data_IF_104950412006
#
_entry.id   IF_104950412006
#
_cell.length_a   1.000
_cell.length_b   1.000
_cell.length_c   1.000
_cell.angle_alpha   90.00
_cell.angle_beta   90.00
_cell.angle_gamma   90.00
#
_symmetry.space_group_name_H-M   'P 1'
#
loop_
_entity.id
_entity.type
_entity.pdbx_description
1 polymer ?
#
# COMPACT_ATOMS: atom_id res chain seq x y z
N UNK A 1 -32.12 83.95 -28.33
CA UNK A 1 -31.45 82.58 -27.75
C UNK A 1 -31.19 81.67 -27.61
N UNK A 2 -29.99 81.35 -28.21
CA UNK A 2 -29.51 79.68 -28.38
C UNK A 2 -29.43 78.82 -27.16
N UNK A 3 -30.48 77.84 -27.14
CA UNK A 3 -30.75 77.10 -26.68
C UNK A 3 -29.32 76.15 -26.61
N UNK A 4 -28.22 75.65 -25.88
CA UNK A 4 -27.24 74.98 -26.70
C UNK A 4 -28.21 73.84 -25.67
N UNK A 5 -28.18 72.57 -26.14
CA UNK A 5 -28.66 71.38 -25.82
C UNK A 5 -27.49 70.45 -25.78
N UNK A 6 -27.06 70.69 -24.30
CA UNK A 6 -25.86 69.85 -24.15
C UNK A 6 -26.22 68.57 -24.16
N UNK A 7 -25.37 67.52 -25.28
CA UNK A 7 -25.64 66.30 -25.45
C UNK A 7 -24.85 65.52 -24.15
N UNK A 8 -25.32 65.82 -22.99
CA UNK A 8 -24.69 64.74 -21.68
C UNK A 8 -24.08 63.42 -22.62
N UNK A 9 -22.96 63.01 -22.62
CA UNK A 9 -22.33 61.84 -23.14
C UNK A 9 -22.49 60.70 -21.89
N UNK A 10 -23.72 59.70 -21.54
CA UNK A 10 -24.05 58.81 -21.28
C UNK A 10 -22.79 57.75 -21.23
N UNK A 11 -22.33 57.28 -20.47
CA UNK A 11 -21.34 56.08 -20.49
C UNK A 11 -22.11 54.87 -20.96
N UNK A 12 -22.14 54.40 -22.02
CA UNK A 12 -22.66 52.88 -21.72
C UNK A 12 -21.22 51.90 -21.45
N UNK A 13 -22.35 51.11 -21.07
CA UNK A 13 -21.20 50.00 -20.40
C UNK A 13 -21.48 48.38 -21.53
N UNK A 14 -20.77 48.02 -21.83
CA UNK A 14 -21.36 46.58 -22.62
C UNK A 14 -20.53 45.59 -21.79
N UNK A 15 -21.25 44.62 -21.27
CA UNK A 15 -20.20 43.28 -20.68
C UNK A 15 -20.71 41.83 -21.57
N UNK A 16 -19.91 40.99 -21.56
CA UNK A 16 -19.93 40.04 -21.73
C UNK A 16 -18.91 38.71 -20.92
N UNK A 17 -19.38 37.58 -21.61
CA UNK A 17 -18.71 36.33 -20.35
C UNK A 17 -17.89 35.63 -21.52
N UNK A 18 -16.62 35.15 -20.90
CA UNK A 18 -16.15 34.21 -22.00
C UNK A 18 -15.80 33.23 -20.46
N UNK A 19 -15.30 31.72 -21.16
CA UNK A 19 -15.10 30.86 -19.66
C UNK A 19 -13.60 30.16 -20.11
N UNK A 20 -13.04 30.45 -18.72
CA UNK A 20 -11.59 29.83 -18.41
C UNK A 20 -11.63 28.56 -17.71
N UNK A 21 -11.05 27.75 -18.64
CA UNK A 21 -11.35 25.83 -18.66
C UNK A 21 -9.75 25.69 -18.05
N UNK A 22 -9.65 24.50 -17.47
CA UNK A 22 -8.42 23.93 -16.47
C UNK A 22 -9.12 22.27 -16.87
N UNK A 23 -8.59 21.39 -17.54
CA UNK A 23 -8.62 20.05 -16.66
C UNK A 23 -7.25 19.21 -15.99
N UNK A 24 -7.35 18.92 -15.01
CA UNK A 24 -6.63 18.43 -14.21
C UNK A 24 -6.75 16.36 -13.92
N UNK A 25 -5.45 16.06 -14.38
CA UNK A 25 -6.07 14.22 -14.80
C UNK A 25 -5.30 13.89 -13.59
N UNK A 26 -5.39 12.60 -13.19
CA UNK A 26 -4.78 11.64 -12.06
C UNK A 26 -3.32 11.60 -12.05
N UNK A 27 -2.45 11.44 -11.22
CA UNK A 27 -1.05 10.88 -11.22
C UNK A 27 -0.87 10.21 -9.68
N UNK A 28 -0.64 9.17 -9.44
CA UNK A 28 0.10 8.84 -8.32
C UNK A 28 1.82 8.08 -8.20
N UNK A 29 1.93 8.23 -6.99
CA UNK A 29 3.70 7.91 -6.53
C UNK A 29 3.52 6.97 -5.36
N UNK A 30 4.53 6.21 -5.74
CA UNK A 30 4.92 5.44 -4.37
C UNK A 30 6.14 5.72 -3.42
N UNK A 31 5.58 6.01 -2.64
CA UNK A 31 7.39 6.96 -1.64
C UNK A 31 7.46 5.62 -0.91
N UNK A 32 8.51 5.09 -1.42
CA UNK A 32 9.52 4.28 -0.05
C UNK A 32 10.63 4.79 0.01
N UNK A 33 10.71 5.51 1.43
CA UNK A 33 11.69 6.07 1.94
C UNK A 33 12.70 4.65 2.66
N UNK A 34 12.35 3.66 1.92
CA UNK A 34 12.71 2.61 2.55
C UNK A 34 13.15 1.54 1.07
N UNK A 35 14.20 1.25 0.70
CA UNK A 35 14.78 -0.04 -0.13
C UNK A 35 13.84 -1.35 0.20
N UNK A 36 12.97 -1.76 0.79
CA UNK A 36 12.36 -2.67 1.03
C UNK A 36 11.51 -3.26 -0.11
N UNK A 37 10.97 -2.11 -0.91
CA UNK A 37 10.39 -2.61 -2.12
C UNK A 37 11.00 -3.29 -3.18
N UNK A 38 12.09 -2.95 -2.91
CA UNK A 38 13.58 -2.65 -3.84
C UNK A 38 14.66 -3.93 -3.19
N UNK A 39 14.38 -4.27 -1.57
CA UNK A 39 15.09 -5.40 -1.63
C UNK A 39 14.96 -6.64 -1.69
N UNK A 40 16.15 -7.28 -2.33
CA UNK A 40 15.85 -8.85 -2.98
C UNK A 40 16.30 -9.84 -1.58
N UNK A 41 16.49 -9.65 -0.11
CA UNK A 41 16.48 -10.56 0.67
C UNK A 41 16.53 -9.72 2.22
N UNK A 42 16.03 -10.59 2.88
CA UNK A 42 15.96 -10.08 4.21
C UNK A 42 17.33 -11.61 4.36
N UNK A 43 17.92 -11.28 5.43
CA UNK A 43 19.01 -11.75 5.72
C UNK A 43 19.02 -11.93 7.24
N UNK A 44 19.29 -13.34 7.76
CA UNK A 44 19.36 -13.96 9.35
C UNK A 44 20.39 -12.39 9.80
N UNK A 45 21.12 -11.84 9.45
CA UNK A 45 21.96 -11.01 9.94
C UNK A 45 22.24 -9.28 9.97
N UNK A 46 20.95 -9.39 9.16
CA UNK A 46 20.32 -7.81 8.79
C UNK A 46 19.96 -7.36 9.81
N UNK A 47 20.39 -6.36 10.84
CA UNK A 47 19.50 -5.38 11.95
C UNK A 47 18.70 -4.57 11.27
N UNK A 48 18.82 -4.10 10.39
CA UNK A 48 18.01 -2.83 9.63
C UNK A 48 16.79 -3.62 8.40
N UNK A 49 15.93 -4.35 8.62
CA UNK A 49 15.10 -4.33 8.29
C UNK A 49 14.08 -3.18 7.61
N UNK A 50 13.54 -3.18 6.16
CA UNK A 50 13.07 -1.81 5.88
C UNK A 50 11.61 -1.81 6.43
N UNK A 51 11.04 -0.45 6.73
CA UNK A 51 9.80 -0.38 7.03
C UNK A 51 8.83 -0.98 6.18
N UNK A 52 8.34 -1.29 5.35
CA UNK A 52 7.52 -2.13 4.87
C UNK A 52 8.08 -3.82 4.79
N UNK A 53 8.86 -3.99 5.44
CA UNK A 53 9.29 -5.57 5.85
C UNK A 53 8.36 -5.91 6.99
N UNK A 54 7.95 -6.84 6.81
CA UNK A 54 7.15 -8.17 7.96
C UNK A 54 8.21 -9.17 8.65
N UNK A 55 8.47 -8.79 9.92
CA UNK A 55 9.28 -9.93 10.56
C UNK A 55 8.42 -10.77 11.60
N UNK A 56 8.48 -12.25 11.43
CA UNK A 56 8.06 -12.78 12.22
C UNK A 56 8.69 -13.21 13.81
N UNK A 57 10.14 -12.28 13.34
CA UNK A 57 10.83 -12.68 14.50
C UNK A 57 11.66 -13.88 14.83
N UNK A 58 12.10 -14.55 15.47
CA UNK A 58 12.61 -16.09 15.76
C UNK A 58 11.76 -16.65 16.88
N UNK A 59 11.52 -17.72 16.31
CA UNK A 59 10.65 -18.62 16.73
C UNK A 59 11.29 -19.97 16.80
N UNK A 60 10.69 -20.70 18.08
CA UNK A 60 11.11 -22.16 18.26
C UNK A 60 10.25 -23.39 17.81
N UNK A 61 10.66 -24.12 16.69
CA UNK A 61 9.86 -25.04 16.19
C UNK A 61 9.14 -25.84 16.90
N UNK A 62 8.07 -26.36 16.29
CA UNK A 62 6.56 -26.33 17.64
C UNK A 62 5.75 -27.20 16.51
N UNK A 63 5.20 -28.66 17.00
CA UNK A 63 4.05 -29.59 16.22
C UNK A 63 2.96 -28.61 16.77
N UNK A 64 2.52 -27.94 17.88
CA UNK A 64 1.42 -27.00 18.09
C UNK A 64 1.28 -25.71 18.06
N UNK A 65 2.27 -24.99 17.65
CA UNK A 65 2.28 -23.38 17.45
C UNK A 65 0.96 -22.95 17.36
N UNK A 66 0.43 -22.11 18.14
CA UNK A 66 -0.36 -21.25 17.73
C UNK A 66 -0.50 -20.10 16.33
N UNK A 67 -1.61 -19.19 15.90
CA UNK A 67 -1.13 -18.94 14.55
C UNK A 67 -0.49 -17.46 15.33
N UNK A 68 0.15 -16.64 14.51
CA UNK A 68 1.18 -15.72 14.63
C UNK A 68 0.97 -14.68 13.29
N UNK A 69 0.42 -13.00 13.75
CA UNK A 69 -0.09 -12.23 13.06
C UNK A 69 1.08 -11.20 13.26
N UNK A 70 1.89 -10.88 12.49
CA UNK A 70 2.49 -9.73 12.39
C UNK A 70 2.08 -8.36 11.60
N UNK A 71 2.46 -7.38 11.86
CA UNK A 71 2.42 -5.82 11.28
C UNK A 71 3.74 -5.56 10.07
N UNK A 72 3.81 -5.20 9.48
CA UNK A 72 5.03 -4.33 8.85
C UNK A 72 6.13 -3.65 10.07
N UNK A 73 7.15 -3.67 10.20
CA UNK A 73 7.93 -2.90 11.00
C UNK A 73 7.84 -1.99 11.26
N UNK A 74 7.83 -1.02 10.37
CA UNK A 74 7.38 0.40 10.30
C UNK A 74 6.43 0.92 10.72
N UNK A 75 4.95 -0.17 10.43
CA UNK A 75 3.68 0.35 10.69
C UNK A 75 3.62 1.20 9.27
N UNK A 76 2.56 2.06 9.91
CA UNK A 76 2.56 3.36 9.11
C UNK A 76 3.30 4.57 9.04
N UNK A 77 4.12 4.27 9.62
CA UNK A 77 5.12 5.92 10.21
C UNK A 77 6.39 5.28 8.66
N UNK A 78 6.63 4.44 8.06
CA UNK A 78 7.67 3.90 7.69
C UNK A 78 7.50 2.44 6.72
N UNK A 79 6.20 2.14 6.45
CA UNK A 79 5.34 1.39 5.88
C UNK A 79 5.74 1.76 4.15
N UNK A 80 4.78 1.30 3.62
CA UNK A 80 3.92 1.30 2.08
C UNK A 80 3.01 2.65 2.27
N UNK A 81 3.80 3.83 1.57
CA UNK A 81 3.15 5.32 1.58
C UNK A 81 2.89 5.47 0.04
N UNK A 82 1.68 6.14 -0.23
CA UNK A 82 1.12 6.11 -1.50
C UNK A 82 0.83 7.73 -1.73
N UNK A 83 1.42 8.70 -2.45
CA UNK A 83 0.53 9.65 -2.70
C UNK A 83 0.06 9.42 -4.55
N UNK A 84 -1.32 9.71 -4.42
CA UNK A 84 -1.96 10.14 -5.28
C UNK A 84 -2.99 11.53 -5.63
N UNK A 85 -3.22 12.64 -5.95
CA UNK A 85 -3.71 13.30 -6.40
C UNK A 85 -5.21 13.21 -6.15
N UNK A 86 -5.71 14.34 -5.45
CA UNK A 86 -6.87 13.93 -4.39
C UNK A 86 -7.79 13.73 -5.56
N UNK A 87 -8.78 12.84 -5.04
CA UNK A 87 -9.94 11.97 -5.58
C UNK A 87 -9.58 11.03 -6.74
N UNK A 88 -8.29 10.70 -6.53
CA UNK A 88 -7.86 9.95 -7.91
C UNK A 88 -8.17 8.42 -7.24
N UNK A 89 -8.69 7.76 -8.34
CA UNK A 89 -9.30 6.32 -7.47
C UNK A 89 -7.83 4.91 -7.89
N UNK A 90 -7.65 4.30 -6.98
CA UNK A 90 -6.61 4.05 -7.20
C UNK A 90 -6.46 1.94 -6.39
N UNK A 91 -5.88 1.44 -6.98
CA UNK A 91 -5.70 0.10 -6.18
C UNK A 91 -4.41 -0.34 -5.75
N UNK A 92 -3.88 -0.57 -5.02
CA UNK A 92 -2.62 -1.42 -4.83
C UNK A 92 -3.26 -2.87 -4.46
N UNK A 93 -1.98 -3.73 -5.21
CA UNK A 93 -2.24 -5.24 -5.32
C UNK A 93 -1.04 -5.60 -4.81
N UNK A 94 -0.79 -7.03 -3.66
CA UNK A 94 0.12 -7.69 -3.21
C UNK A 94 -0.06 -8.85 -3.99
N UNK A 95 1.51 -9.43 -4.53
CA UNK A 95 1.89 -11.10 -4.97
C UNK A 95 2.99 -11.57 -4.34
N UNK A 96 3.42 -12.24 -3.74
CA UNK A 96 4.23 -13.53 -3.07
C UNK A 96 4.60 -14.07 -4.09
N UNK A 97 6.01 -14.08 -4.15
CA UNK A 97 6.96 -14.54 -5.21
C UNK A 97 7.47 -15.67 -5.33
N UNK A 98 7.71 -16.66 -4.49
CA UNK A 98 8.21 -17.76 -3.96
C UNK A 98 7.07 -18.43 -5.02
N UNK A 99 5.85 -18.47 -4.73
CA UNK A 99 5.21 -19.17 -5.43
C UNK A 99 3.61 -17.85 -5.39
N UNK A 100 3.38 -17.31 -6.93
CA UNK A 100 3.04 -16.38 -7.04
C UNK A 100 1.08 -16.59 -6.70
N UNK A 101 0.37 -15.80 -6.22
CA UNK A 101 -0.91 -16.32 -6.12
C UNK A 101 -1.51 -14.72 -6.68
N UNK A 102 -2.88 -15.26 -5.91
CA UNK A 102 -3.63 -13.47 -6.74
C UNK A 102 -4.46 -13.52 -5.31
N UNK A 103 -4.66 -14.04 -4.13
CA UNK A 103 -5.73 -14.28 -2.78
C UNK A 103 -4.08 -13.71 -1.57
N UNK A 104 -3.18 -13.42 -1.91
CA UNK A 104 -2.59 -13.31 -0.75
C UNK A 104 -1.58 -14.03 -0.04
N UNK A 105 -2.16 -15.24 -0.30
CA UNK A 105 -1.16 -16.69 -0.05
C UNK A 105 0.34 -16.76 -0.41
N UNK A 106 0.74 -16.69 0.37
CA UNK A 106 2.15 -16.75 0.51
C UNK A 106 3.33 -17.91 0.97
N UNK A 107 4.52 -18.21 0.21
CA UNK A 107 4.76 -19.65 0.89
C UNK A 107 6.49 -18.95 1.03
N UNK A 108 7.20 -18.94 2.46
CA UNK A 108 8.28 -18.91 2.78
C UNK A 108 9.38 -19.57 2.33
N UNK A 109 10.30 -19.81 1.92
CA UNK A 109 11.00 -20.88 1.89
C UNK A 109 12.08 -20.99 2.62
N UNK A 110 13.14 -21.92 3.21
CA UNK A 110 13.95 -21.80 3.81
C UNK A 110 15.18 -21.31 2.73
N UNK A 111 16.64 -20.83 3.35
CA UNK A 111 17.64 -20.35 2.61
C UNK A 111 18.26 -21.45 2.51
N UNK A 112 18.23 -22.41 2.85
CA UNK A 112 19.02 -23.83 2.54
C UNK A 112 18.18 -24.76 1.35
N UNK A 113 17.36 -24.04 0.96
CA UNK A 113 16.30 -24.69 0.13
C UNK A 113 17.39 -24.73 -1.52
N UNK A 114 18.19 -23.75 -1.69
CA UNK A 114 19.35 -23.35 -2.89
C UNK A 114 20.19 -24.79 -2.70
N UNK A 115 20.52 -25.49 -1.41
CA UNK A 115 21.35 -25.99 -1.40
C UNK A 115 20.73 -28.01 -1.33
N UNK A 116 19.38 -27.64 -1.63
CA UNK A 116 18.19 -29.31 -1.27
C UNK A 116 18.13 -29.57 -0.02
N UNK A 117 19.26 -28.94 0.75
CA UNK A 117 19.09 -29.17 2.10
C UNK A 117 17.43 -29.03 2.75
N UNK A 118 17.19 -28.11 2.60
CA UNK A 118 15.88 -28.08 2.89
C UNK A 118 14.72 -27.52 2.45
N UNK A 119 13.75 -28.60 1.90
CA UNK A 119 12.32 -28.40 1.03
C UNK A 119 10.74 -28.11 1.89
N UNK A 120 11.06 -27.99 3.41
CA UNK A 120 9.87 -27.38 3.91
C UNK A 120 9.46 -25.89 3.39
N UNK A 121 8.42 -25.67 3.68
CA UNK A 121 7.70 -23.92 3.43
C UNK A 121 6.91 -23.78 4.77
N UNK A 122 6.94 -22.45 4.82
CA UNK A 122 6.12 -22.13 5.71
C UNK A 122 5.10 -21.06 5.26
N UNK A 123 3.72 -21.54 4.97
CA UNK A 123 2.54 -20.32 4.24
C UNK A 123 2.34 -19.69 5.07
N UNK A 124 1.88 -18.39 4.55
CA UNK A 124 1.48 -16.99 5.12
C UNK A 124 0.38 -16.29 4.16
N UNK A 125 -0.29 -15.59 5.23
CA UNK A 125 -1.69 -14.81 4.27
C UNK A 125 -1.83 -13.42 4.05
N UNK A 126 -1.50 -12.84 3.05
CA UNK A 126 -1.56 -11.33 3.58
C UNK A 126 -2.41 -10.43 3.45
N UNK A 127 -2.93 -9.59 4.59
CA UNK A 127 -3.97 -9.05 5.69
C UNK A 127 -4.30 -7.65 5.16
N UNK A 128 -5.14 -7.40 4.39
CA UNK A 128 -5.50 -5.62 4.59
C UNK A 128 -5.83 -5.10 5.60
N UNK A 129 -5.57 -3.75 5.65
CA UNK A 129 -5.30 -2.44 7.09
C UNK A 129 -7.36 -2.75 6.85
N UNK A 130 -7.90 -2.01 8.17
CA UNK A 130 -9.22 -1.40 8.18
C UNK A 130 -9.33 -0.21 7.55
N UNK A 131 -10.37 -0.06 6.62
CA UNK A 131 -10.58 1.16 6.07
C UNK A 131 -11.47 1.78 6.47
N UNK A 132 -12.31 3.26 6.48
CA UNK A 132 -13.47 3.73 7.32
C UNK A 132 -13.47 4.86 6.12
N UNK A 133 -14.64 5.39 5.86
CA UNK A 133 -15.05 6.56 5.42
C UNK A 133 -14.87 6.13 3.71
N UNK A 134 -15.34 7.33 2.65
CA UNK A 134 -15.26 7.03 1.27
C UNK A 134 -14.92 8.09 0.92
N UNK A 135 -14.13 7.95 -0.47
CA UNK A 135 -13.58 9.08 -1.33
C UNK A 135 -12.71 9.74 -0.85
N UNK A 136 -12.17 11.11 -0.35
CA UNK A 136 -11.94 11.85 -0.01
C UNK A 136 -12.05 11.83 1.61
N UNK A 137 -12.79 11.42 1.84
CA UNK A 137 -13.06 11.52 3.55
C UNK A 137 -12.43 10.06 3.89
N UNK A 138 -12.18 8.99 3.23
CA UNK A 138 -11.81 7.65 3.12
C UNK A 138 -10.25 7.86 4.90
N UNK A 139 -10.23 7.14 5.22
CA UNK A 139 -9.01 7.20 6.42
C UNK A 139 -8.80 5.75 6.49
N UNK A 140 -7.36 4.99 6.28
CA UNK A 140 -6.84 3.80 6.75
C UNK A 140 -6.03 4.03 7.84
N UNK A 141 -6.70 2.74 8.80
CA UNK A 141 -6.25 2.62 10.39
C UNK A 141 -5.11 1.67 10.26
N UNK A 142 -4.61 1.55 11.18
CA UNK A 142 -3.48 0.35 11.36
C UNK A 142 -4.16 -0.78 12.69
N UNK A 143 -5.00 -1.09 11.88
CA UNK A 143 -5.85 -2.48 12.55
C UNK A 143 -5.79 -3.51 11.33
N UNK A 144 -6.02 -4.71 11.77
CA UNK A 144 -6.21 -5.47 10.63
C UNK A 144 -7.45 -5.59 10.65
N UNK A 145 -7.61 -6.12 9.40
CA UNK A 145 -9.10 -6.28 8.85
C UNK A 145 -9.42 -7.78 8.94
N UNK A 146 -8.68 -8.41 9.00
CA UNK A 146 -8.27 -10.34 8.66
C UNK A 146 -8.97 -10.47 7.15
N UNK A 147 -8.84 -9.49 6.76
CA UNK A 147 -9.06 -9.66 5.20
C UNK A 147 -8.26 -9.96 4.26
N UNK A 148 -7.99 -10.97 2.74
CA UNK A 148 -6.77 -11.18 2.38
C UNK A 148 -6.21 -9.84 1.49
N UNK A 149 -5.74 -9.65 1.37
CA UNK A 149 -5.03 -8.55 0.69
C UNK A 149 -3.78 -9.39 -0.42
N UNK A 150 -4.33 -9.38 -1.68
CA UNK A 150 -3.94 -10.09 -2.94
C UNK A 150 -3.84 -9.33 -4.06
N UNK A 151 -3.88 -9.69 -5.35
CA UNK A 151 -3.78 -8.92 -6.54
C UNK A 151 -4.62 -8.89 -7.80
N UNK A 152 -5.94 -9.46 -6.95
CA UNK A 152 -7.26 -9.36 -8.31
C UNK A 152 -8.17 -9.21 -7.48
N UNK A 153 -9.63 -8.78 -8.09
CA UNK A 153 -10.74 -9.10 -7.38
C UNK A 153 -11.04 -8.27 -6.24
N UNK A 154 -11.65 -8.62 -5.75
CA UNK A 154 -12.10 -8.58 -4.10
C UNK A 154 -10.68 -7.99 -3.22
N UNK A 155 -9.70 -9.24 -3.52
CA UNK A 155 -8.39 -8.93 -3.02
C UNK A 155 -7.56 -7.51 -3.00
N UNK A 156 -7.76 -6.68 -4.30
CA UNK A 156 -7.44 -5.51 -3.93
C UNK A 156 -7.46 -4.43 -3.45
N UNK A 157 -6.74 -3.86 -2.73
CA UNK A 157 -6.60 -2.64 -1.73
C UNK A 157 -7.27 -1.59 -2.88
N UNK A 158 -8.50 -1.20 -2.62
CA UNK A 158 -9.21 0.07 -3.64
C UNK A 158 -9.44 1.15 -2.80
N UNK A 159 -8.45 2.56 -2.97
CA UNK A 159 -8.44 3.68 -2.15
C UNK A 159 -9.27 4.94 -3.38
N UNK A 160 -9.05 5.69 -2.65
CA UNK A 160 -9.08 7.51 -3.09
C UNK A 160 -7.89 7.68 -2.46
N UNK A 161 -7.36 9.26 -3.50
CA UNK A 161 -5.68 9.50 -3.42
C UNK A 161 -6.17 10.92 -2.58
N UNK A 162 -5.07 11.34 -1.61
CA UNK A 162 -5.88 12.55 -1.00
C UNK A 162 -4.91 13.67 -1.15
N UNK A 163 -4.30 13.34 -2.14
CA UNK A 163 -3.13 14.73 -2.25
C UNK A 163 -1.93 14.25 -2.55
N UNK A 164 -1.15 15.20 -2.92
CA UNK A 164 0.40 14.70 -3.64
C UNK A 164 1.37 15.23 -2.84
N UNK A 165 0.89 15.97 -1.44
CA UNK A 165 1.78 16.88 -0.16
C UNK A 165 2.31 15.31 0.07
N UNK A 166 3.45 15.65 1.14
CA UNK A 166 4.02 14.44 1.83
C UNK A 166 2.44 13.98 3.11
N UNK A 167 1.96 15.29 4.08
CA UNK A 167 1.35 15.06 4.58
C UNK A 167 -0.30 14.31 4.14
N UNK A 168 -0.20 14.27 2.96
CA UNK A 168 -1.63 13.94 2.19
C UNK A 168 -1.35 12.45 1.57
N UNK A 169 -0.02 11.89 1.71
CA UNK A 169 0.18 10.60 1.63
C UNK A 169 -0.66 9.70 2.30
N UNK A 170 -1.24 8.67 1.75
CA UNK A 170 -1.60 7.61 1.85
C UNK A 170 -0.89 6.40 2.90
N UNK A 171 -0.86 6.19 4.02
CA UNK A 171 0.12 5.08 4.44
C UNK A 171 -0.69 4.01 4.95
N UNK A 172 -0.10 3.04 4.55
CA UNK A 172 -0.97 1.55 4.47
C UNK A 172 0.49 0.76 5.13
N UNK A 173 -0.53 -0.03 6.43
CA UNK A 173 0.29 -0.65 7.16
C UNK A 173 0.17 -2.08 6.32
N UNK A 174 0.69 -3.47 6.28
CA UNK A 174 0.77 -4.67 5.97
C UNK A 174 0.71 -5.11 6.65
N UNK A 175 -0.15 -6.44 7.12
CA UNK A 175 -0.28 -7.75 7.63
C UNK A 175 -0.11 -8.87 7.24
N UNK A 176 0.01 -10.02 8.06
CA UNK A 176 0.27 -11.33 7.63
C UNK A 176 0.07 -11.83 8.81
N UNK A 177 -0.30 -13.40 8.44
CA UNK A 177 -0.39 -14.89 9.38
C UNK A 177 0.05 -15.73 9.10
N UNK A 178 0.83 -16.50 10.09
CA UNK A 178 0.74 -17.77 10.11
C UNK A 178 0.08 -18.64 10.43
N UNK A 179 -0.51 -19.79 9.80
CA UNK A 179 -1.32 -20.30 10.67
C UNK A 179 -0.84 -21.25 11.38
N UNK A 180 -1.82 -21.62 12.81
CA UNK A 180 -1.43 -22.63 13.86
C UNK A 180 -1.01 -23.77 13.02
N UNK A 181 -0.10 -24.78 13.65
CA UNK A 181 0.89 -25.77 13.27
C UNK A 181 1.84 -25.43 11.66
N UNK A 182 1.72 -24.58 11.21
CA UNK A 182 3.23 -24.09 10.45
C UNK A 182 4.68 -24.41 11.04
N UNK A 183 4.84 -24.24 12.23
CA UNK A 183 6.48 -24.21 12.76
C UNK A 183 7.13 -25.64 13.39
N UNK A 184 6.23 -26.57 12.63
CA UNK A 184 6.82 -28.10 12.54
C UNK A 184 7.72 -28.35 11.62
N UNK A 185 8.85 -27.20 11.62
CA UNK A 185 9.57 -27.70 9.54
C UNK A 185 11.34 -27.61 10.35
N UNK A 186 11.52 -28.29 9.39
CA UNK A 186 13.27 -27.81 9.53
C UNK A 186 13.75 -26.60 9.82
N UNK A 187 14.94 -26.70 11.04
CA UNK A 187 15.23 -25.75 11.34
C UNK A 187 16.21 -24.48 9.97
N UNK A 188 15.35 -23.73 10.07
CA UNK A 188 16.37 -22.80 9.19
C UNK A 188 15.58 -21.35 8.86
N UNK A 189 16.05 -20.02 8.44
CA UNK A 189 15.31 -18.61 8.11
C UNK A 189 14.66 -19.10 7.20
N UNK A 190 13.52 -18.43 6.75
CA UNK A 190 12.30 -18.71 6.36
C UNK A 190 12.08 -17.15 5.56
N UNK A 191 12.09 -16.91 4.14
CA UNK A 191 11.61 -15.93 3.53
C UNK A 191 10.72 -16.06 1.96
N UNK A 192 10.15 -14.71 1.50
CA UNK A 192 9.49 -14.24 0.45
C UNK A 192 9.45 -12.98 0.41
N UNK A 193 9.28 -12.67 -1.34
CA UNK A 193 9.30 -11.23 -1.66
C UNK A 193 7.47 -11.59 -1.90
N UNK A 194 7.18 -9.75 -1.25
CA UNK A 194 5.80 -9.15 -2.35
C UNK A 194 6.17 -8.24 -3.25
N UNK A 195 5.54 -8.69 -4.22
CA UNK A 195 5.59 -7.60 -5.16
C UNK A 195 4.27 -6.84 -5.07
N UNK A 196 4.45 -4.93 -5.20
CA UNK A 196 3.36 -4.59 -4.65
C UNK A 196 2.82 -3.69 -6.99
N UNK A 197 2.39 -3.64 -6.38
CA UNK A 197 1.30 -3.23 -7.92
C UNK A 197 -0.12 -1.73 -7.55
N UNK A 198 0.49 -0.97 -8.25
CA UNK A 198 -0.46 0.05 -8.21
C UNK A 198 -0.90 0.75 -9.29
N UNK A 199 -1.89 0.58 -9.28
CA UNK A 199 -3.22 0.66 -10.81
C UNK A 199 -3.67 2.13 -10.15
N UNK A 200 -3.55 3.23 -11.11
CA UNK A 200 -4.58 4.33 -11.38
C UNK A 200 -5.02 4.58 -12.58
#
# INVERSE_FOLDING_TARGET
SLMMMGNTAMAETKEGNFNVHLKLTGTCEVLTTNSALNSTKITTEDPSLAGADIDFSTRVASSNSTAITQKNVGGMATGLNIRCSKNTLFTVGLEPQNVTSNNGEGTMWGISRTSKQNNDTISYQLQKPVVSGSGINQTVQETNSNTPWGNSGTDLLSLTGQGLSDSEAVKLPVYATVKAGELNKFIDTYQDQVKVTLTY
#
